data_IF_949300796307
#
_entry.id   IF_949300796307
#
_cell.length_a   1.000
_cell.length_b   1.000
_cell.length_c   1.000
_cell.angle_alpha   90.00
_cell.angle_beta   90.00
_cell.angle_gamma   90.00
#
_symmetry.space_group_name_H-M   'P 1'
#
loop_
_entity.id
_entity.type
_entity.pdbx_description
1 polymer ?
#
# COMPACT_ATOMS: atom_id res chain seq x y z
N UNK A 1 -2.13 11.61 -18.23
CA UNK A 1 -1.90 12.21 -16.49
C UNK A 1 -1.67 10.45 -16.01
N UNK A 2 -0.60 10.08 -15.17
CA UNK A 2 -0.33 9.38 -14.57
C UNK A 2 -0.45 8.92 -13.62
N UNK A 3 -0.63 8.06 -12.36
CA UNK A 3 -0.66 7.92 -10.78
C UNK A 3 0.47 6.67 -10.46
N UNK A 4 0.72 7.24 -9.22
CA UNK A 4 2.64 6.48 -8.64
C UNK A 4 1.38 6.14 -7.52
N UNK A 5 0.93 4.55 -7.75
CA UNK A 5 0.92 3.88 -6.57
C UNK A 5 1.93 3.69 -5.59
N UNK A 6 1.80 4.32 -4.02
CA UNK A 6 2.96 4.36 -3.22
C UNK A 6 2.13 3.00 -1.87
N UNK A 7 3.10 2.19 -1.50
CA UNK A 7 2.79 1.40 -0.05
C UNK A 7 3.42 1.92 1.25
N UNK A 8 2.79 1.92 2.00
CA UNK A 8 3.12 1.88 3.39
C UNK A 8 3.13 0.88 4.37
N UNK A 9 3.35 0.15 4.91
CA UNK A 9 3.23 -1.06 5.90
C UNK A 9 3.94 -0.55 6.83
N UNK A 10 2.38 -0.70 8.21
CA UNK A 10 3.48 -0.20 9.50
C UNK A 10 2.94 -1.41 10.73
N UNK A 11 3.11 -1.43 11.55
CA UNK A 11 3.49 -2.35 13.34
C UNK A 11 2.61 -0.89 14.26
N UNK A 12 1.06 -1.04 14.34
CA UNK A 12 0.53 -0.26 15.39
C UNK A 12 0.89 -0.83 16.62
N UNK A 13 1.31 -2.12 16.90
CA UNK A 13 1.45 -2.09 18.37
C UNK A 13 2.80 -1.41 18.52
N UNK A 14 4.36 -1.53 17.81
CA UNK A 14 5.53 -1.18 17.86
C UNK A 14 5.58 0.38 17.21
N UNK A 15 4.58 1.38 16.64
CA UNK A 15 4.25 2.58 16.44
C UNK A 15 5.64 2.78 14.96
N UNK A 16 6.32 1.63 14.30
CA UNK A 16 7.01 1.73 13.31
C UNK A 16 6.53 1.27 12.25
N UNK A 17 6.85 2.48 10.94
CA UNK A 17 6.53 1.82 9.29
C UNK A 17 7.78 1.80 8.80
N UNK A 18 7.46 0.96 8.04
CA UNK A 18 8.36 0.83 6.71
C UNK A 18 8.18 2.08 5.62
N UNK A 19 9.64 2.51 5.08
CA UNK A 19 9.53 3.48 4.43
C UNK A 19 8.76 3.40 3.08
N UNK A 20 7.57 4.30 2.44
CA UNK A 20 6.61 4.47 1.39
C UNK A 20 7.71 3.78 0.24
N UNK A 21 7.04 2.48 -0.32
CA UNK A 21 7.09 2.11 -1.93
C UNK A 21 6.91 2.65 -3.30
N UNK A 22 6.98 2.35 -3.84
CA UNK A 22 6.54 2.60 -5.21
C UNK A 22 6.01 1.50 -5.92
N UNK A 23 4.57 1.08 -6.06
CA UNK A 23 4.10 0.05 -6.68
C UNK A 23 3.85 -0.08 -8.26
N UNK A 24 3.87 0.81 -8.78
CA UNK A 24 3.77 1.43 -10.08
C UNK A 24 3.15 1.89 -10.45
N UNK A 25 2.69 2.51 -12.05
CA UNK A 25 2.25 3.66 -12.48
C UNK A 25 0.69 3.17 -13.30
N UNK A 26 -0.40 4.02 -13.18
CA UNK A 26 -1.59 3.86 -13.84
C UNK A 26 -1.97 4.91 -14.75
N UNK A 27 -2.99 4.50 -15.19
CA UNK A 27 -3.05 5.25 -16.67
C UNK A 27 -5.00 6.40 -16.16
N UNK A 28 -5.23 5.31 -14.86
CA UNK A 28 -6.43 6.07 -14.44
C UNK A 28 -6.33 6.19 -12.53
N UNK A 29 -6.86 7.08 -12.19
CA UNK A 29 -7.09 7.06 -10.18
C UNK A 29 -8.12 5.75 -9.87
N UNK A 30 -8.61 5.20 -10.70
CA UNK A 30 -9.73 4.22 -10.55
C UNK A 30 -8.69 2.95 -10.99
N UNK A 31 -7.86 2.68 -11.55
CA UNK A 31 -6.82 1.60 -11.07
C UNK A 31 -6.34 1.59 -10.62
N UNK A 32 -5.58 2.59 -10.07
CA UNK A 32 -4.33 2.66 -9.29
C UNK A 32 -5.30 2.14 -7.94
N UNK A 33 -6.68 3.29 -7.59
CA UNK A 33 -7.27 3.20 -6.21
C UNK A 33 -7.80 1.43 -6.45
N UNK A 34 -7.98 0.76 -7.41
CA UNK A 34 -8.53 -0.75 -7.08
C UNK A 34 -6.70 -1.54 -6.86
N UNK A 35 -6.27 -1.13 -7.55
CA UNK A 35 -4.90 -2.21 -7.47
C UNK A 35 -4.56 -1.81 -5.67
N UNK A 36 -4.33 -0.89 -5.05
CA UNK A 36 -3.90 -0.64 -3.96
C UNK A 36 -4.79 -1.27 -2.93
N UNK A 37 -6.13 -1.41 -2.95
CA UNK A 37 -7.04 -2.45 -1.87
C UNK A 37 -6.57 -3.70 -3.02
N UNK A 38 -6.37 -4.13 -3.90
CA UNK A 38 -5.92 -5.73 -3.98
C UNK A 38 -4.67 -5.66 -3.16
N UNK A 39 -3.86 -5.12 -3.20
CA UNK A 39 -2.46 -5.28 -2.80
C UNK A 39 -2.61 -5.06 -1.29
N UNK A 40 -3.18 -4.59 -0.39
CA UNK A 40 -3.47 -4.17 0.71
C UNK A 40 -3.99 -5.98 1.19
N UNK A 41 -4.98 -6.28 0.20
CA UNK A 41 -5.43 -7.81 0.79
C UNK A 41 -4.31 -8.54 0.66
N UNK A 42 -3.77 -8.78 -0.68
CA UNK A 42 -2.45 -9.75 -0.46
C UNK A 42 -1.68 -9.37 0.61
N UNK A 43 -1.03 -8.68 0.81
CA UNK A 43 -0.19 -7.64 1.75
C UNK A 43 -0.58 -8.88 3.42
N UNK A 44 -1.61 -8.40 3.78
CA UNK A 44 -2.29 -9.20 4.81
C UNK A 44 -2.41 -10.61 4.76
N UNK A 45 -2.81 -11.09 3.27
CA UNK A 45 -2.60 -12.82 2.94
C UNK A 45 -1.41 -13.05 3.05
N UNK A 46 -0.34 -12.71 2.73
CA UNK A 46 1.03 -12.74 2.66
C UNK A 46 1.31 -12.66 4.12
N UNK A 47 1.25 -12.14 4.72
CA UNK A 47 2.00 -11.94 6.06
C UNK A 47 1.43 -12.91 7.07
N UNK A 48 0.10 -13.08 6.90
CA UNK A 48 -0.77 -14.25 7.62
C UNK A 48 -1.12 -14.00 8.76
N UNK A 49 -2.40 -14.25 9.27
CA UNK A 49 -3.63 -13.76 10.33
C UNK A 49 -2.35 -13.72 11.83
N UNK A 50 -1.49 -14.52 12.07
CA UNK A 50 -1.13 -14.38 13.65
C UNK A 50 0.03 -12.96 13.36
N UNK A 51 0.40 -12.64 12.54
CA UNK A 51 1.20 -11.65 11.95
C UNK A 51 0.18 -10.77 12.72
N UNK A 52 -0.26 -10.20 11.60
CA UNK A 52 -1.35 -9.27 11.07
C UNK A 52 -2.17 -8.38 12.80
N UNK A 53 -2.24 -9.60 13.18
CA UNK A 53 -3.14 -9.72 14.75
C UNK A 53 -2.09 -9.26 15.62
N UNK A 54 -0.94 -9.68 15.88
CA UNK A 54 0.15 -9.44 16.92
C UNK A 54 0.82 -7.69 16.75
N UNK A 55 0.81 -7.51 15.28
CA UNK A 55 2.00 -6.56 15.06
C UNK A 55 0.89 -5.52 14.59
N UNK A 56 -0.71 -5.92 14.77
CA UNK A 56 -2.06 -4.75 14.60
C UNK A 56 -1.59 -4.49 13.21
N UNK A 57 -1.07 -5.15 12.08
CA UNK A 57 -0.70 -4.76 11.08
C UNK A 57 -1.32 -3.59 10.27
N UNK A 58 -0.95 -2.72 9.67
CA UNK A 58 -2.26 -1.56 9.25
C UNK A 58 -1.15 -1.51 7.30
N UNK A 59 -1.92 -1.91 6.46
CA UNK A 59 -1.45 -1.82 5.15
C UNK A 59 -2.22 -0.32 4.37
N UNK A 60 -1.53 0.65 4.08
CA UNK A 60 -2.06 1.67 3.57
C UNK A 60 -1.46 1.96 2.53
N UNK A 61 -1.89 2.69 1.63
CA UNK A 61 -1.77 2.93 -0.01
C UNK A 61 -1.97 4.26 -0.37
N UNK A 62 -1.38 5.03 -1.55
CA UNK A 62 -2.06 6.74 -1.89
C UNK A 62 -1.40 6.20 -3.32
N UNK A 63 -2.21 7.17 -4.08
CA UNK A 63 -2.16 7.09 -5.30
C UNK A 63 -2.21 8.87 -5.64
N UNK A 64 -0.50 9.02 -6.11
CA UNK A 64 0.18 10.40 -6.34
C UNK A 64 -0.03 10.61 -7.69
N UNK A 65 -0.75 12.00 -8.12
CA UNK A 65 -0.21 12.24 -9.33
C UNK A 65 1.10 12.60 -10.39
N UNK A 66 1.40 11.73 -11.15
CA UNK A 66 2.50 11.33 -11.44
C UNK A 66 2.83 11.97 -13.10
N UNK A 67 3.02 13.45 -12.83
CA UNK A 67 3.74 13.73 -13.60
C UNK A 67 5.26 13.54 -14.45
N UNK A 68 4.98 13.24 -15.65
CA UNK A 68 6.03 12.59 -16.12
C UNK A 68 6.58 14.61 -16.96
N UNK A 69 7.49 14.79 -16.19
CA UNK A 69 8.58 15.80 -16.68
C UNK A 69 8.84 15.42 -18.26
#
# INVERSE_FOLDING_TARGET
MKFLLVITICSSSLGICINPQPMGQFDSWYKCSNQGYSLAYDFNKSMGKDRVNEEKTIVNFSCQEFDSI
#
